data_IF_405724287566
#
_entry.id   IF_405724287566
#
_cell.length_a   1.000
_cell.length_b   1.000
_cell.length_c   1.000
_cell.angle_alpha   90.00
_cell.angle_beta   90.00
_cell.angle_gamma   90.00
#
_symmetry.space_group_name_H-M   'P 1'
#
loop_
_entity.id
_entity.type
_entity.pdbx_description
1 polymer ?
#
# COMPACT_ATOMS: atom_id res chain seq x y z
N UNK A 1 -4.37 -49.49 -32.57
CA UNK A 1 -4.32 -48.82 -31.01
C UNK A 1 -4.18 -47.66 -31.26
N UNK A 2 -5.41 -46.75 -31.58
CA UNK A 2 -5.62 -45.41 -31.67
C UNK A 2 -5.07 -44.17 -30.96
N UNK A 3 -4.25 -43.27 -31.29
CA UNK A 3 -3.92 -42.11 -30.13
C UNK A 3 -5.34 -41.69 -29.29
N UNK A 4 -4.72 -41.09 -28.17
CA UNK A 4 -5.93 -40.80 -27.81
C UNK A 4 -5.51 -39.45 -27.62
N UNK A 5 -6.58 -39.10 -28.07
CA UNK A 5 -6.71 -37.25 -28.63
C UNK A 5 -6.09 -36.56 -26.93
N UNK A 6 -5.53 -35.26 -27.41
CA UNK A 6 -4.95 -34.87 -25.88
C UNK A 6 -6.61 -33.79 -25.26
N UNK A 7 -6.66 -34.16 -23.85
CA UNK A 7 -7.49 -33.33 -23.85
C UNK A 7 -7.38 -32.37 -23.10
N UNK A 8 -8.44 -30.72 -24.17
CA UNK A 8 -8.63 -29.73 -24.23
C UNK A 8 -8.00 -29.16 -22.38
N UNK A 9 -6.80 -28.49 -22.29
CA UNK A 9 -6.97 -27.71 -20.91
C UNK A 9 -8.36 -26.93 -20.68
N UNK A 10 -8.63 -27.17 -19.00
CA UNK A 10 -9.62 -25.88 -19.41
C UNK A 10 -9.15 -24.37 -19.68
N UNK A 11 -9.61 -23.79 -20.32
CA UNK A 11 -9.88 -22.28 -20.34
C UNK A 11 -10.46 -21.99 -19.21
N UNK A 12 -9.52 -21.16 -18.60
CA UNK A 12 -10.13 -20.33 -17.45
C UNK A 12 -10.49 -19.32 -18.14
N UNK A 13 -12.03 -18.75 -17.28
CA UNK A 13 -12.88 -17.62 -17.93
C UNK A 13 -11.97 -16.66 -17.65
N UNK A 14 -11.86 -15.50 -18.47
CA UNK A 14 -11.30 -14.36 -17.96
C UNK A 14 -12.20 -13.50 -16.55
N UNK A 15 -13.22 -13.77 -16.64
CA UNK A 15 -13.86 -13.36 -15.43
C UNK A 15 -13.40 -13.78 -14.19
N UNK A 16 -12.59 -14.91 -14.22
CA UNK A 16 -12.32 -15.65 -12.57
C UNK A 16 -11.16 -15.50 -11.96
N UNK A 17 -10.53 -13.99 -13.00
CA UNK A 17 -9.11 -13.49 -12.46
C UNK A 17 -9.53 -12.95 -11.44
N UNK A 18 -8.58 -12.89 -9.81
CA UNK A 18 -9.05 -12.27 -9.13
C UNK A 18 -8.90 -10.67 -8.87
N UNK A 19 -9.30 -9.62 -8.35
CA UNK A 19 -9.52 -8.32 -8.42
C UNK A 19 -8.67 -7.97 -7.42
N UNK A 20 -8.07 -8.90 -6.91
CA UNK A 20 -7.05 -8.80 -5.53
C UNK A 20 -5.94 -9.46 -5.48
N UNK A 21 -4.96 -9.44 -6.20
CA UNK A 21 -3.88 -10.29 -5.81
C UNK A 21 -2.83 -10.44 -4.58
N UNK A 22 -2.91 -10.92 -3.77
CA UNK A 22 -1.75 -10.99 -2.80
C UNK A 22 -0.40 -12.11 -2.69
N UNK A 23 0.72 -11.51 -3.02
CA UNK A 23 1.75 -12.48 -3.02
C UNK A 23 2.84 -11.97 -1.95
N UNK A 24 3.89 -12.81 -2.46
CA UNK A 24 5.32 -12.61 -1.56
C UNK A 24 6.07 -12.49 -2.75
N UNK A 25 6.69 -10.62 -3.10
CA UNK A 25 7.72 -10.30 -3.68
C UNK A 25 8.83 -10.35 -2.97
N UNK A 26 9.70 -11.30 -3.08
CA UNK A 26 10.99 -11.50 -2.17
C UNK A 26 10.45 -11.60 -0.51
N UNK A 27 11.38 -10.37 0.18
CA UNK A 27 10.62 -9.78 1.68
C UNK A 27 9.62 -9.12 1.80
N UNK A 28 8.85 -8.80 0.44
CA UNK A 28 7.75 -7.33 0.67
C UNK A 28 6.02 -8.66 0.78
N UNK A 29 5.46 -8.44 0.67
CA UNK A 29 4.44 -8.38 0.48
C UNK A 29 3.52 -7.57 -0.62
N UNK A 30 3.36 -7.96 -1.47
CA UNK A 30 2.43 -7.05 -3.09
C UNK A 30 1.41 -7.35 -3.03
N UNK A 31 0.82 -6.15 -2.80
CA UNK A 31 -0.69 -6.10 -3.13
C UNK A 31 -1.07 -5.53 -4.70
N UNK A 32 -1.61 -6.55 -5.68
CA UNK A 32 -1.96 -6.19 -6.83
C UNK A 32 -3.23 -6.07 -6.85
N UNK A 33 -3.75 -4.96 -7.88
CA UNK A 33 -5.58 -4.60 -8.21
C UNK A 33 -5.34 -5.12 -9.64
N UNK A 34 -5.89 -6.23 -10.29
CA UNK A 34 -6.46 -6.11 -11.38
C UNK A 34 -7.43 -4.99 -12.28
N UNK A 35 -8.59 -4.95 -11.55
CA UNK A 35 -9.56 -3.26 -12.15
C UNK A 35 -10.58 -3.38 -11.00
N UNK A 36 -11.09 -2.72 -10.75
CA UNK A 36 -12.64 -2.65 -10.34
C UNK A 36 -12.96 -3.01 -9.01
N UNK A 37 -12.28 -3.31 -7.87
CA UNK A 37 -12.02 -3.54 -6.87
C UNK A 37 -13.76 -3.10 -6.15
N UNK A 38 -14.69 -4.04 -5.15
CA UNK A 38 -15.23 -3.47 -4.73
C UNK A 38 -15.37 -3.13 -3.10
N UNK A 39 -16.30 -3.30 -2.61
CA UNK A 39 -16.33 -2.55 -0.80
C UNK A 39 -15.85 -4.04 -0.06
N UNK A 40 -15.78 -5.41 -0.75
CA UNK A 40 -15.33 -6.78 0.09
C UNK A 40 -13.97 -6.65 -0.01
N UNK A 41 -13.56 -6.29 -1.63
CA UNK A 41 -12.06 -6.24 -1.99
C UNK A 41 -11.41 -5.06 -1.61
N UNK A 42 -11.93 -4.34 -1.21
CA UNK A 42 -11.36 -2.78 -0.52
C UNK A 42 -11.05 -3.24 1.04
N UNK A 43 -12.26 -3.43 1.48
CA UNK A 43 -12.09 -4.46 3.15
C UNK A 43 -10.86 -5.14 3.23
N UNK A 44 -10.76 -5.49 2.42
CA UNK A 44 -9.18 -6.98 2.17
C UNK A 44 -8.05 -6.51 2.14
N UNK A 45 -8.01 -5.82 1.08
CA UNK A 45 -7.16 -4.81 1.43
C UNK A 45 -6.52 -3.91 2.37
N UNK A 46 -7.44 -3.28 2.77
CA UNK A 46 -7.36 -2.71 4.02
C UNK A 46 -6.73 -3.92 5.41
N UNK A 47 -7.35 -4.73 5.59
CA UNK A 47 -7.13 -6.13 6.62
C UNK A 47 -5.60 -6.39 6.22
N UNK A 48 -5.31 -6.44 5.29
CA UNK A 48 -4.30 -6.79 4.82
C UNK A 48 -2.77 -6.27 5.12
N UNK A 49 -3.22 -4.99 4.56
CA UNK A 49 -2.28 -3.65 4.90
C UNK A 49 -1.74 -3.39 6.30
N UNK A 50 -3.21 -4.06 7.36
CA UNK A 50 -3.02 -3.47 8.63
C UNK A 50 -2.05 -4.76 9.46
N UNK A 51 -2.38 -5.96 8.78
CA UNK A 51 -1.66 -7.41 9.36
C UNK A 51 -0.41 -7.05 9.22
N UNK A 52 0.00 -6.85 7.93
CA UNK A 52 1.16 -6.54 7.20
C UNK A 52 2.17 -5.15 8.51
N UNK A 53 1.52 -4.49 8.52
CA UNK A 53 1.99 -4.01 10.21
C UNK A 53 2.19 -4.17 11.00
N UNK A 54 0.77 -4.97 11.55
CA UNK A 54 1.16 -5.81 12.62
C UNK A 54 2.30 -6.60 12.99
N UNK A 55 2.52 -7.44 11.39
CA UNK A 55 3.62 -8.52 11.39
C UNK A 55 4.88 -8.15 10.91
N UNK A 56 4.93 -6.34 10.44
CA UNK A 56 5.90 -5.85 10.50
C UNK A 56 6.57 -6.04 8.70
N UNK A 57 5.80 -6.22 8.05
CA UNK A 57 5.72 -6.38 7.05
C UNK A 57 6.07 -5.74 5.84
N UNK A 58 7.08 -5.53 5.28
CA UNK A 58 6.66 -3.83 4.21
C UNK A 58 5.83 -4.26 2.84
N UNK A 59 4.65 -3.62 2.45
CA UNK A 59 3.74 -3.85 1.43
C UNK A 59 4.22 -3.15 0.07
N UNK A 60 3.93 -3.49 -1.07
CA UNK A 60 4.37 -2.78 -1.99
C UNK A 60 2.70 -3.18 -2.69
N UNK A 61 1.99 -1.65 -2.91
CA UNK A 61 0.87 -1.39 -3.88
C UNK A 61 1.22 -1.46 -5.09
N UNK A 62 0.80 -2.30 -6.35
CA UNK A 62 0.83 -1.94 -7.55
C UNK A 62 -0.23 -2.30 -8.06
N UNK A 63 -0.31 -0.98 -8.94
CA UNK A 63 -1.89 -0.85 -9.10
C UNK A 63 -1.87 -1.27 -10.77
N UNK A 64 -0.79 -1.46 -11.36
CA UNK A 64 -0.96 -1.38 -13.15
C UNK A 64 0.17 -3.11 -12.79
N UNK A 65 0.29 -3.78 -11.75
CA UNK A 65 1.04 -4.98 -12.69
C UNK A 65 2.59 -5.23 -12.88
N UNK A 66 3.21 -3.77 -12.53
CA UNK A 66 4.56 -2.93 -13.18
C UNK A 66 5.53 -3.74 -12.25
N UNK A 67 5.14 -4.90 -11.56
CA UNK A 67 6.20 -5.57 -10.90
C UNK A 67 7.50 -4.78 -10.56
N UNK A 68 6.47 -3.99 -9.68
CA UNK A 68 7.77 -2.83 -8.98
C UNK A 68 8.81 -3.18 -7.76
N UNK A 69 8.46 -4.46 -7.31
CA UNK A 69 8.94 -4.86 -5.81
C UNK A 69 10.90 -4.33 -6.45
N UNK A 70 11.00 -4.52 -7.38
CA UNK A 70 12.46 -4.60 -7.20
C UNK A 70 12.80 -3.59 -7.33
N UNK A 71 12.02 -2.56 -7.23
CA UNK A 71 12.26 -0.91 -7.40
C UNK A 71 12.32 -0.45 -5.86
N UNK A 72 11.47 -0.89 -5.43
CA UNK A 72 11.35 -1.06 -3.94
C UNK A 72 12.26 -1.79 -2.85
N UNK A 73 12.78 -2.47 -3.55
CA UNK A 73 13.74 -3.77 -2.96
C UNK A 73 14.75 -3.14 -2.14
N UNK A 74 15.25 -1.70 -2.83
CA UNK A 74 16.10 -0.88 -1.84
C UNK A 74 15.95 -0.36 -0.46
N UNK A 75 14.52 -0.04 -0.72
CA UNK A 75 14.08 0.96 0.13
C UNK A 75 13.24 0.07 1.94
N UNK A 76 13.61 -1.50 1.49
CA UNK A 76 13.02 -2.21 2.53
C UNK A 76 13.90 -2.58 3.74
N UNK A 77 14.01 -2.10 4.32
CA UNK A 77 15.08 -2.31 5.67
C UNK A 77 14.61 -3.39 6.85
N UNK A 78 15.20 -4.37 7.03
CA UNK A 78 15.21 -5.48 7.93
C UNK A 78 15.27 -5.01 9.33
N UNK A 79 14.41 -4.82 10.19
CA UNK A 79 14.60 -4.05 11.13
C UNK A 79 15.31 -5.02 11.94
N UNK A 80 15.93 -4.39 12.85
CA UNK A 80 16.52 -5.11 14.51
C UNK A 80 15.45 -5.65 15.08
N UNK A 81 15.58 -6.35 15.74
CA UNK A 81 14.71 -6.96 17.43
C UNK A 81 14.47 -5.28 18.29
N UNK A 82 15.44 -4.58 18.35
CA UNK A 82 15.43 -3.72 19.43
C UNK A 82 14.30 -2.37 18.39
N UNK A 83 14.73 -2.55 17.39
CA UNK A 83 13.70 -1.10 16.86
C UNK A 83 12.11 -1.77 16.62
N UNK A 84 11.78 -3.08 16.66
CA UNK A 84 10.30 -3.22 17.25
C UNK A 84 9.65 -2.56 18.02
N UNK A 85 10.30 -1.58 19.07
CA UNK A 85 9.94 -1.04 20.38
C UNK A 85 9.36 0.20 19.90
N UNK A 86 9.58 0.66 18.58
CA UNK A 86 9.03 2.00 18.01
C UNK A 86 7.09 1.91 18.73
N UNK A 87 6.41 3.04 18.41
CA UNK A 87 5.70 3.34 18.75
C UNK A 87 4.68 2.45 17.43
N UNK A 88 3.68 2.20 17.47
CA UNK A 88 3.05 1.38 16.08
C UNK A 88 2.69 2.39 15.13
N UNK A 89 2.72 2.35 13.77
CA UNK A 89 2.42 3.29 12.65
C UNK A 89 0.65 3.27 12.86
N UNK A 90 -0.18 4.30 12.60
CA UNK A 90 -1.27 4.37 12.15
C UNK A 90 -1.87 3.63 10.90
N UNK A 91 -2.83 2.87 11.57
CA UNK A 91 -4.05 2.12 10.98
C UNK A 91 -3.79 3.06 9.33
N UNK A 92 -4.07 1.85 8.15
CA UNK A 92 -4.74 1.96 7.24
C UNK A 92 -6.13 2.00 7.18
N UNK A 93 -7.27 2.76 6.67
CA UNK A 93 -8.75 3.38 6.63
C UNK A 93 -9.17 3.46 5.18
N UNK A 94 -10.25 2.67 5.29
CA UNK A 94 -11.13 2.90 3.90
C UNK A 94 -11.83 3.69 3.85
N UNK A 95 -11.47 4.58 2.96
CA UNK A 95 -11.38 6.44 2.48
C UNK A 95 -13.12 5.68 1.26
N UNK A 96 -13.06 4.91 0.38
CA UNK A 96 -13.96 4.48 -0.30
C UNK A 96 -13.90 3.40 -1.34
N UNK A 97 -15.01 2.93 -2.10
CA UNK A 97 -14.64 1.81 -2.93
C UNK A 97 -13.47 1.85 -3.79
N UNK A 98 -12.30 1.29 -3.51
CA UNK A 98 -11.05 0.63 -4.29
C UNK A 98 -10.22 1.83 -3.34
N UNK A 99 -10.37 2.71 -2.65
CA UNK A 99 -9.56 3.88 -2.40
C UNK A 99 -9.46 3.33 -1.05
N UNK A 100 -8.26 3.52 -0.58
CA UNK A 100 -7.44 3.81 0.80
C UNK A 100 -7.20 5.21 1.44
N UNK A 101 -6.60 5.14 2.90
CA UNK A 101 -5.97 6.50 3.61
C UNK A 101 -4.51 5.57 3.93
N UNK A 102 -4.21 6.43 4.44
CA UNK A 102 -2.74 5.97 4.96
C UNK A 102 -2.53 7.45 5.54
N UNK A 103 -1.92 7.57 7.28
CA UNK A 103 -1.51 8.48 7.64
C UNK A 103 0.34 8.81 7.39
N UNK A 104 0.63 9.64 7.13
CA UNK A 104 1.96 10.28 6.89
C UNK A 104 2.17 11.55 8.06
N UNK A 105 3.51 11.48 8.61
CA UNK A 105 3.19 12.98 9.48
C UNK A 105 2.98 14.24 9.13
N UNK A 106 2.52 15.01 9.92
CA UNK A 106 1.48 15.40 9.09
C UNK A 106 0.67 15.92 7.83
N UNK A 107 0.33 14.59 6.92
CA UNK A 107 -0.23 14.57 5.97
C UNK A 107 -1.33 13.16 5.62
N UNK A 108 -2.20 13.15 5.14
CA UNK A 108 -2.99 12.45 4.55
C UNK A 108 -2.83 11.73 2.86
N UNK A 109 -2.85 10.26 2.59
CA UNK A 109 -2.20 9.56 2.10
C UNK A 109 -3.43 9.18 1.47
N UNK A 110 -4.49 9.63 0.32
CA UNK A 110 -5.63 8.72 0.01
C UNK A 110 -5.14 8.21 -1.57
N UNK A 111 -5.03 6.88 -1.36
CA UNK A 111 -4.82 6.08 -2.65
C UNK A 111 -5.83 5.24 -3.17
N UNK A 112 -6.06 5.96 -4.55
CA UNK A 112 -7.13 5.19 -5.23
C UNK A 112 -6.32 3.92 -6.22
N UNK A 113 -6.35 2.57 -5.55
CA UNK A 113 -5.76 1.64 -5.86
C UNK A 113 -6.20 1.04 -7.57
N UNK A 114 -7.64 1.45 -7.76
CA UNK A 114 -7.74 1.07 -8.88
C UNK A 114 -7.54 2.31 -10.01
N UNK A 115 -7.88 3.33 -9.71
CA UNK A 115 -6.94 4.33 -10.28
C UNK A 115 -6.00 4.37 -10.68
N UNK A 116 -4.66 3.80 -10.28
CA UNK A 116 -3.52 4.09 -10.08
C UNK A 116 -3.24 5.77 -9.64
N UNK A 117 -3.69 6.06 -8.67
CA UNK A 117 -3.03 7.26 -8.12
C UNK A 117 -3.19 7.59 -6.78
N UNK A 118 -2.61 8.34 -6.27
CA UNK A 118 -2.55 9.34 -5.10
C UNK A 118 -3.15 10.77 -4.76
N UNK A 119 -3.34 10.90 -3.56
CA UNK A 119 -3.61 12.27 -3.34
C UNK A 119 -3.07 12.89 -1.98
N UNK A 120 -2.15 13.55 -1.73
CA UNK A 120 -1.25 13.78 -1.11
C UNK A 120 -1.68 15.50 -0.18
N UNK A 121 -2.86 15.45 1.11
CA UNK A 121 -3.02 16.57 1.59
C UNK A 121 -2.54 16.65 3.33
N UNK A 122 -2.90 18.20 3.61
CA UNK A 122 -2.21 17.59 4.93
C UNK A 122 -3.53 17.69 5.79
N UNK A 123 -5.13 17.39 5.22
CA UNK A 123 -6.00 17.21 6.11
C UNK A 123 -6.76 15.81 5.45
N UNK A 124 -7.51 14.99 6.38
CA UNK A 124 -8.58 13.93 5.40
C UNK A 124 -9.73 14.75 4.69
N UNK A 125 -9.68 14.80 3.05
CA UNK A 125 -10.77 15.48 2.89
C UNK A 125 -11.40 14.20 2.56
N UNK A 126 -12.70 14.18 2.12
CA UNK A 126 -13.70 13.22 1.81
C UNK A 126 -13.65 13.13 0.07
N UNK A 127 -13.30 11.66 0.02
CA UNK A 127 -12.50 11.65 -1.70
C UNK A 127 -13.56 12.24 -2.54
N UNK A 128 -14.98 12.23 -2.42
CA UNK A 128 -16.20 13.13 -2.88
C UNK A 128 -15.88 14.34 -3.94
N UNK A 129 -15.46 14.89 -2.98
CA UNK A 129 -14.65 16.32 -3.12
C UNK A 129 -13.18 16.81 -3.68
N UNK A 130 -12.63 15.49 -3.69
CA UNK A 130 -11.26 15.61 -4.67
C UNK A 130 -11.53 15.77 -6.04
N UNK A 131 -11.18 16.68 -6.82
CA UNK A 131 -10.77 17.22 -8.10
C UNK A 131 -10.08 16.09 -9.05
N UNK A 132 -10.36 15.85 -10.44
CA UNK A 132 -9.44 15.32 -10.92
C UNK A 132 -7.84 15.53 -10.76
N UNK A 133 -7.81 16.93 -10.45
CA UNK A 133 -6.72 17.69 -10.67
C UNK A 133 -5.87 17.71 -9.23
N UNK A 134 -6.63 16.94 -7.97
CA UNK A 134 -6.22 16.80 -6.50
C UNK A 134 -5.18 15.89 -7.06
N UNK A 135 -5.49 14.47 -7.71
CA UNK A 135 -4.74 13.21 -8.25
C UNK A 135 -3.47 13.28 -8.90
N UNK A 136 -2.55 12.54 -8.73
CA UNK A 136 -0.93 12.46 -8.89
C UNK A 136 -0.92 10.68 -9.68
N UNK A 137 -1.34 10.84 -10.60
CA UNK A 137 -0.69 8.94 -11.17
C UNK A 137 0.30 8.80 -10.55
N UNK A 138 -0.01 7.06 -10.11
CA UNK A 138 1.60 6.16 -9.72
C UNK A 138 1.52 5.21 -10.49
N UNK A 139 2.84 4.49 -10.08
CA UNK A 139 2.71 3.63 -10.79
C UNK A 139 2.98 2.20 -9.38
N UNK A 140 3.44 3.21 -8.45
CA UNK A 140 3.00 1.78 -7.05
C UNK A 140 3.45 2.84 -5.46
N UNK A 141 3.27 2.32 -4.60
CA UNK A 141 3.34 2.87 -3.14
C UNK A 141 3.84 1.53 -2.56
N UNK A 142 5.27 1.58 -2.11
CA UNK A 142 5.91 1.11 -0.69
C UNK A 142 5.08 1.81 0.46
N UNK A 143 4.44 0.73 1.56
CA UNK A 143 4.61 1.28 2.91
C UNK A 143 5.20 0.22 4.09
N UNK A 144 6.06 0.62 4.50
CA UNK A 144 7.09 0.15 5.48
C UNK A 144 6.68 0.61 6.70
N UNK A 145 7.48 0.25 7.86
CA UNK A 145 7.14 0.56 9.02
C UNK A 145 6.93 2.07 9.45
N UNK A 146 7.86 3.00 8.87
CA UNK A 146 8.27 4.09 9.15
C UNK A 146 8.31 5.47 7.88
N UNK A 147 8.30 4.26 6.54
CA UNK A 147 7.39 5.73 5.65
C UNK A 147 7.04 5.09 4.71
N UNK A 148 6.28 5.88 3.90
CA UNK A 148 5.14 5.78 2.64
C UNK A 148 6.17 6.57 1.72
N UNK A 149 6.15 5.93 0.43
CA UNK A 149 7.00 5.88 -1.09
C UNK A 149 6.13 5.56 -1.76
N UNK A 150 5.81 6.42 -2.63
CA UNK A 150 5.18 6.41 -3.90
C UNK A 150 6.05 6.83 -5.34
N UNK A 151 6.27 5.57 -6.09
CA UNK A 151 6.39 6.34 -7.27
C UNK A 151 5.46 6.39 -8.36
N UNK A 152 5.71 7.87 -8.88
CA UNK A 152 4.42 8.62 -9.50
C UNK A 152 4.67 7.82 -10.93
N UNK A 153 3.44 8.29 -11.65
CA UNK A 153 3.47 7.89 -12.94
C UNK A 153 4.69 9.07 -14.18
N UNK A 154 5.48 10.18 -13.95
CA UNK A 154 6.47 11.02 -14.03
C UNK A 154 7.67 10.41 -13.75
N UNK A 155 7.39 9.56 -12.90
CA UNK A 155 9.08 8.70 -12.41
C UNK A 155 9.82 9.18 -11.53
N UNK A 156 8.49 10.27 -10.55
CA UNK A 156 9.39 11.05 -9.33
C UNK A 156 9.28 9.95 -7.85
N UNK A 157 9.89 10.14 -7.34
CA UNK A 157 9.81 9.79 -5.79
C UNK A 157 9.61 10.61 -4.55
N UNK A 158 7.92 10.18 -3.95
CA UNK A 158 6.97 10.91 -3.04
C UNK A 158 7.70 9.97 -1.95
N UNK A 159 8.02 10.75 -0.87
CA UNK A 159 8.54 9.73 0.53
C UNK A 159 8.00 10.87 1.47
N UNK A 160 6.75 10.16 2.69
CA UNK A 160 7.14 10.82 3.80
C UNK A 160 7.14 10.11 4.88
N UNK A 161 6.89 10.29 6.41
CA UNK A 161 7.33 9.33 7.41
C UNK A 161 6.08 8.90 8.21
N UNK A 162 5.73 7.78 8.81
CA UNK A 162 4.36 7.40 9.07
C UNK A 162 4.05 7.83 10.28
N UNK A 163 2.63 8.22 10.19
CA UNK A 163 1.83 8.89 11.84
C UNK A 163 2.02 7.13 12.64
N UNK A 164 2.47 7.48 13.94
CA UNK A 164 2.56 6.71 15.30
C UNK A 164 1.73 7.40 16.18
N UNK A 165 0.85 6.10 16.59
CA UNK A 165 -0.09 6.34 17.80
C UNK A 165 0.50 7.36 18.89
N UNK A 166 1.38 7.73 18.99
CA UNK A 166 2.31 8.75 20.08
C UNK A 166 2.60 9.81 19.81
N UNK A 167 2.84 10.34 18.62
CA UNK A 167 3.00 11.76 18.39
C UNK A 167 1.87 12.35 18.59
N UNK A 168 0.56 12.69 19.22
CA UNK A 168 -0.20 13.70 19.60
C UNK A 168 0.56 15.01 20.69
N UNK A 169 0.02 15.99 20.46
CA UNK A 169 0.01 16.95 21.58
C UNK A 169 0.06 16.69 23.03
N UNK A 170 0.05 15.78 23.43
CA UNK A 170 -0.01 15.28 24.77
C UNK A 170 1.19 14.64 25.07
N UNK A 171 2.03 13.99 23.60
CA UNK A 171 3.17 13.32 23.88
C UNK A 171 4.31 13.39 24.73
N UNK A 172 4.73 13.07 26.00
CA UNK A 172 6.07 13.47 26.55
C UNK A 172 6.79 13.98 26.03
N UNK A 173 7.81 15.11 26.26
CA UNK A 173 8.88 15.45 25.51
C UNK A 173 9.91 14.72 25.94
N UNK A 174 10.31 13.82 24.93
CA UNK A 174 11.51 13.17 24.37
C UNK A 174 12.48 13.88 24.94
N UNK A 175 13.33 13.00 25.93
CA UNK A 175 14.63 13.39 26.69
C UNK A 175 15.71 13.54 25.63
N UNK A 176 15.73 14.84 24.90
CA UNK A 176 17.21 14.88 24.09
C UNK A 176 18.43 14.79 25.28
N UNK A 177 19.36 13.05 24.66
CA UNK A 177 20.46 12.93 25.64
C UNK A 177 21.28 13.76 24.27
N UNK A 178 21.75 14.49 25.31
CA UNK A 178 23.22 15.20 24.63
C UNK A 178 24.49 14.03 25.02
N UNK A 179 24.85 13.70 24.01
CA UNK A 179 26.14 12.77 23.80
C UNK A 179 26.85 14.22 23.66
#
# INVERSE_FOLDING_TARGET
>A
MLPESPRPTPQLDPSDEPRLVVEMGGSNLVIRSTIDLDHADTDSLVSALNAATDADVDVVIDPASVRCDEAFASLTHRRTAEERSAARPVAAEFAAVGVIRLAGEGTCWTIDVAGGRLCRTDVAHDVRFLGPEAWTPMVAVCVTHDRLVALTGDGRHLSERRAHHDVGPDAPPRSLRVA
#
